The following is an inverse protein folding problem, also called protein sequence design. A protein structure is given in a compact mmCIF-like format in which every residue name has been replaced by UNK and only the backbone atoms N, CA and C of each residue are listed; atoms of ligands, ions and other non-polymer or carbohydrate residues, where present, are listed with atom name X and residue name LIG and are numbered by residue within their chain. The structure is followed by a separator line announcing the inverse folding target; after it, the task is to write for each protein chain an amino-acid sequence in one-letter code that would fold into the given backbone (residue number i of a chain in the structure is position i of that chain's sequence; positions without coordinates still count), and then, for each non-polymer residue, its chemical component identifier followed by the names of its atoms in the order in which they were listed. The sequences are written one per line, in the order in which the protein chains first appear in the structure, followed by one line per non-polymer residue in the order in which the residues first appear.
data_IF_354299965770
#
_entry.id   IF_354299965770
#
_cell.length_a   1.000
_cell.length_b   1.000
_cell.length_c   1.000
_cell.angle_alpha   90.00
_cell.angle_beta   90.00
_cell.angle_gamma   90.00
#
_symmetry.space_group_name_H-M   'P 1'
#
loop_
_entity.id
_entity.type
_entity.pdbx_description
1 polymer ?
#
# COMPACT_ATOMS: atom_id res chain seq x y z
N UNK A 1 -38.46 -6.08 -7.11
CA UNK A 1 -37.90 -5.97 -8.06
C UNK A 1 -36.05 -6.19 -7.86
N UNK A 2 -35.29 -7.40 -7.89
CA UNK A 2 -34.17 -7.44 -7.62
C UNK A 2 -33.41 -6.44 -8.33
N UNK A 3 -32.12 -5.85 -7.50
CA UNK A 3 -31.42 -5.07 -7.65
C UNK A 3 -30.09 -5.65 -8.22
N UNK A 4 -29.79 -4.90 -9.43
CA UNK A 4 -28.84 -5.67 -10.16
C UNK A 4 -27.54 -4.43 -9.94
N UNK A 5 -26.31 -5.18 -9.54
CA UNK A 5 -24.63 -4.17 -9.31
C UNK A 5 -23.93 -4.95 -10.48
N UNK A 6 -23.49 -4.27 -10.96
CA UNK A 6 -22.35 -4.71 -12.23
C UNK A 6 -21.41 -4.23 -11.82
N UNK A 7 -20.02 -5.33 -11.29
CA UNK A 7 -18.75 -5.07 -11.32
C UNK A 7 -18.01 -4.93 -12.38
N UNK A 8 -17.69 -3.56 -12.91
CA UNK A 8 -16.80 -3.05 -14.04
C UNK A 8 -15.31 -3.41 -14.34
N UNK A 9 -15.17 -4.03 -15.60
CA UNK A 9 -13.72 -3.89 -15.68
C UNK A 9 -12.89 -2.95 -15.53
N UNK A 10 -11.81 -3.24 -15.59
CA UNK A 10 -10.63 -1.91 -15.20
C UNK A 10 -10.29 -2.01 -17.08
N UNK A 11 -10.11 -0.54 -17.78
CA UNK A 11 -9.61 -0.44 -19.13
C UNK A 11 -7.71 -1.23 -18.98
N UNK A 12 -7.47 -1.64 -19.87
CA UNK A 12 -6.25 -1.49 -20.56
C UNK A 12 -5.33 -0.80 -20.21
N UNK A 13 -6.00 0.65 -20.43
CA UNK A 13 -5.02 1.54 -20.25
C UNK A 13 -4.32 2.00 -18.18
N UNK A 14 -5.28 1.21 -17.79
CA UNK A 14 -5.00 1.66 -16.11
C UNK A 14 -4.51 0.97 -15.97
N UNK A 15 -4.01 -0.56 -16.43
CA UNK A 15 -2.97 -1.37 -15.65
C UNK A 15 -3.39 -2.09 -14.06
N UNK A 16 -4.64 -1.52 -14.24
CA UNK A 16 -4.64 -2.13 -12.45
C UNK A 16 -5.77 -2.98 -12.96
N UNK A 17 -5.44 -3.84 -11.73
CA UNK A 17 -5.87 -5.66 -11.99
C UNK A 17 -6.43 -5.53 -10.47
N UNK A 18 -6.62 -4.52 -9.81
CA UNK A 18 -7.38 -4.83 -8.28
C UNK A 18 -9.31 -4.68 -8.97
N UNK A 19 -10.01 -5.36 -7.48
CA UNK A 19 -11.38 -5.12 -8.66
C UNK A 19 -12.13 -4.61 -6.87
N UNK A 20 -13.48 -4.31 -6.88
CA UNK A 20 -14.33 -3.95 -6.00
C UNK A 20 -14.55 -4.89 -4.88
N UNK A 21 -14.83 -5.68 -5.34
CA UNK A 21 -15.08 -7.28 -4.58
C UNK A 21 -14.54 -8.63 -5.12
N UNK A 22 -13.89 -9.46 -4.50
CA UNK A 22 -13.52 -10.31 -3.92
C UNK A 22 -14.47 -11.42 -4.33
N UNK A 23 -14.29 -12.73 -5.23
CA UNK A 23 -15.14 -13.49 -5.35
C UNK A 23 -15.84 -14.09 -3.97
N UNK A 24 -15.28 -14.00 -3.48
CA UNK A 24 -15.65 -14.64 -1.82
C UNK A 24 -16.26 -13.71 -0.74
N UNK A 25 -15.71 -12.55 -1.13
CA UNK A 25 -16.90 -11.23 -1.06
C UNK A 25 -17.81 -11.10 -1.80
N UNK A 26 -18.09 -11.47 -2.82
CA UNK A 26 -19.73 -11.20 -3.34
C UNK A 26 -20.45 -12.07 -3.16
N UNK A 27 -19.68 -13.68 -2.83
CA UNK A 27 -20.76 -14.94 -2.65
C UNK A 27 -21.62 -14.59 -1.25
N UNK A 28 -20.76 -14.26 0.22
CA UNK A 28 -21.17 -13.59 1.52
C UNK A 28 -22.17 -11.81 0.88
N UNK A 29 -22.04 -11.44 0.67
CA UNK A 29 -22.91 -10.12 0.14
C UNK A 29 -24.08 -10.30 -0.61
N UNK A 30 -24.61 -11.81 -1.40
CA UNK A 30 -25.43 -12.60 -1.87
C UNK A 30 -26.28 -13.63 -1.19
N UNK A 31 -25.23 -13.82 -0.28
CA UNK A 31 -26.44 -14.60 1.33
C UNK A 31 -26.86 -13.59 2.28
N UNK A 32 -26.43 -12.46 2.43
CA UNK A 32 -26.50 -11.71 3.24
C UNK A 32 -27.72 -10.38 2.70
N UNK A 33 -27.64 -10.36 1.17
CA UNK A 33 -28.67 -9.59 0.90
C UNK A 33 -28.96 -10.64 -0.54
N UNK A 34 -30.20 -11.40 -0.19
CA UNK A 34 -30.94 -11.95 -1.42
C UNK A 34 -31.45 -11.60 -1.86
N UNK A 35 -31.94 -10.52 -2.22
CA UNK A 35 -32.60 -9.28 -3.30
C UNK A 35 -31.76 -8.73 -4.42
N UNK A 36 -30.33 -8.74 -4.04
CA UNK A 36 -28.95 -8.16 -5.04
C UNK A 36 -28.59 -9.15 -5.80
N UNK A 37 -28.77 -9.10 -6.94
CA UNK A 37 -27.86 -9.52 -7.77
C UNK A 37 -26.04 -8.89 -8.50
N UNK A 38 -25.50 -9.69 -8.19
CA UNK A 38 -24.03 -9.19 -8.31
C UNK A 38 -23.68 -9.85 -9.74
N UNK A 39 -23.26 -9.21 -11.07
CA UNK A 39 -22.87 -9.37 -12.35
C UNK A 39 -21.56 -8.97 -12.58
N UNK A 40 -21.01 -9.72 -12.95
CA UNK A 40 -19.36 -9.30 -12.73
C UNK A 40 -19.21 -9.08 -14.64
N UNK A 41 -18.56 -8.29 -14.73
CA UNK A 41 -18.06 -8.08 -16.43
C UNK A 41 -16.71 -8.59 -16.58
N UNK A 42 -17.10 -9.43 -17.76
CA UNK A 42 -15.98 -10.55 -18.06
C UNK A 42 -14.78 -9.57 -18.52
N UNK A 43 -13.25 -9.98 -17.99
CA UNK A 43 -12.34 -9.45 -18.10
C UNK A 43 -11.13 -10.89 -18.13
N UNK A 44 -10.13 -10.50 -19.09
CA UNK A 44 -8.56 -11.17 -18.74
C UNK A 44 -7.58 -10.63 -17.75
N UNK A 45 -7.44 -9.46 -17.66
CA UNK A 45 -6.73 -8.96 -17.10
C UNK A 45 -6.92 -7.92 -15.30
N UNK A 46 -7.41 -9.34 -14.74
CA UNK A 46 -7.72 -8.91 -13.32
C UNK A 46 -7.03 -9.80 -12.09
N UNK A 47 -7.22 -9.50 -11.11
CA UNK A 47 -6.64 -10.23 -9.60
C UNK A 47 -7.26 -11.29 -9.89
N UNK A 48 -8.16 -11.69 -9.57
CA UNK A 48 -9.52 -13.16 -9.87
C UNK A 48 -10.20 -12.85 -11.14
N UNK A 49 -10.11 -14.31 -11.85
CA UNK A 49 -10.27 -15.02 -12.83
C UNK A 49 -11.77 -14.64 -12.99
N UNK A 50 -12.59 -14.84 -14.19
CA UNK A 50 -13.94 -14.94 -14.42
C UNK A 50 -14.38 -16.53 -13.81
N UNK A 51 -13.13 -17.10 -14.13
CA UNK A 51 -13.57 -18.48 -13.27
C UNK A 51 -14.08 -18.70 -12.05
N UNK A 52 -13.39 -17.59 -11.32
CA UNK A 52 -13.20 -17.67 -9.36
C UNK A 52 -14.14 -17.28 -9.27
N UNK A 53 -14.80 -16.69 -10.33
CA UNK A 53 -16.20 -16.09 -9.88
C UNK A 53 -17.49 -16.88 -9.73
N UNK A 54 -17.33 -17.26 -11.22
CA UNK A 54 -18.34 -18.69 -11.62
C UNK A 54 -18.20 -19.87 -10.70
N UNK A 55 -17.23 -20.34 -9.83
CA UNK A 55 -17.13 -21.26 -9.05
C UNK A 55 -17.85 -21.03 -7.65
N UNK A 56 -18.35 -20.09 -8.00
CA UNK A 56 -18.93 -19.46 -6.44
C UNK A 56 -20.41 -19.67 -6.80
N UNK A 57 -20.57 -19.50 -8.18
CA UNK A 57 -22.10 -19.24 -8.86
C UNK A 57 -22.35 -17.92 -8.90
N UNK A 58 -21.45 -17.49 -9.26
CA UNK A 58 -21.88 -15.40 -9.73
C UNK A 58 -21.34 -15.56 -10.84
N UNK A 59 -22.35 -14.95 -11.35
CA UNK A 59 -22.89 -14.24 -13.01
C UNK A 59 -21.69 -13.44 -13.55
N UNK A 60 -20.69 -13.87 -14.47
CA UNK A 60 -19.69 -13.26 -15.65
C UNK A 60 -20.78 -12.93 -16.97
N UNK A 61 -20.91 -11.63 -17.17
CA UNK A 61 -21.29 -11.39 -18.89
C UNK A 61 -20.41 -10.53 -19.34
N UNK A 62 -20.25 -10.71 -20.95
CA UNK A 62 -19.56 -9.63 -21.45
C UNK A 62 -20.48 -8.06 -21.22
N UNK A 63 -21.60 -7.42 -20.56
CA UNK A 63 -21.66 -6.48 -20.58
C UNK A 63 -22.90 -6.46 -19.49
N UNK A 64 -22.98 -5.34 -19.06
CA UNK A 64 -23.59 -4.42 -17.68
C UNK A 64 -24.33 -3.70 -17.70
N UNK A 65 -24.73 -3.56 -19.22
CA UNK A 65 -25.44 -2.06 -19.05
C UNK A 65 -26.78 -2.26 -18.84
N UNK A 66 -27.61 -3.35 -18.07
CA UNK A 66 -29.24 -3.34 -17.63
C UNK A 66 -29.21 -3.42 -16.15
N UNK A 67 -27.70 -2.92 -15.63
CA UNK A 67 -27.53 -3.01 -14.06
C UNK A 67 -27.75 -1.51 -13.52
N UNK A 68 -28.33 -1.65 -12.50
CA UNK A 68 -29.36 -0.48 -11.58
C UNK A 68 -28.16 0.55 -11.18
N UNK A 69 -26.69 -0.18 -10.84
CA UNK A 69 -25.59 0.55 -10.30
C UNK A 69 -24.35 -0.48 -10.89
N UNK A 70 -23.59 0.42 -11.18
CA UNK A 70 -22.03 -0.02 -11.33
C UNK A 70 -21.01 0.27 -10.60
N UNK A 71 -20.14 -0.64 -10.09
CA UNK A 71 -19.19 -0.25 -9.25
C UNK A 71 -17.68 -1.02 -9.86
N UNK A 72 -16.78 0.23 -9.88
CA UNK A 72 -15.39 -0.04 -10.63
C UNK A 72 -14.79 0.38 -9.65
N UNK A 73 -13.04 0.20 -9.89
CA UNK A 73 -12.05 1.33 -9.15
C UNK A 73 -11.86 2.40 -9.63
N UNK A 74 -11.49 2.86 -11.38
CA UNK A 74 -11.42 3.90 -11.84
C UNK A 74 -12.43 4.45 -12.08
N UNK A 75 -12.67 5.77 -12.21
CA UNK A 75 -13.98 6.42 -13.35
C UNK A 75 -13.25 6.29 -14.51
N UNK A 76 -14.97 6.06 -15.59
CA UNK A 76 -14.78 5.66 -17.16
C UNK A 76 -15.03 7.50 -17.54
N UNK A 77 -14.43 7.23 -19.09
CA UNK A 77 -14.82 8.06 -19.63
C UNK A 77 -16.55 9.07 -19.77
N UNK A 78 -16.90 9.61 -19.71
CA UNK A 78 -18.48 10.63 -19.30
C UNK A 78 -19.19 9.69 -20.47
N UNK A 79 -18.66 9.72 -21.90
CA UNK A 79 -19.11 9.42 -23.15
C UNK A 79 -19.12 7.58 -22.83
N UNK A 80 -18.69 6.85 -21.81
CA UNK A 80 -19.13 5.94 -21.56
C UNK A 80 -20.03 5.63 -20.61
N UNK A 81 -20.39 6.75 -19.70
CA UNK A 81 -21.70 6.44 -18.91
C UNK A 81 -23.15 6.04 -19.20
N UNK A 82 -23.66 4.77 -18.95
CA UNK A 82 -25.02 4.75 -19.42
C UNK A 82 -26.13 5.47 -18.26
N UNK A 83 -26.56 6.16 -19.18
CA UNK A 83 -28.09 6.69 -18.88
C UNK A 83 -28.89 6.32 -17.77
N UNK A 84 -28.89 6.96 -16.78
CA UNK A 84 -30.30 6.12 -16.04
C UNK A 84 -29.39 5.43 -14.81
N UNK A 85 -28.28 5.05 -15.17
CA UNK A 85 -27.39 3.86 -14.16
C UNK A 85 -26.53 4.86 -13.15
N UNK A 86 -26.72 4.57 -11.57
CA UNK A 86 -25.93 4.87 -10.26
C UNK A 86 -24.79 4.80 -10.86
N UNK A 87 -23.21 5.04 -10.19
CA UNK A 87 -22.04 4.72 -10.43
C UNK A 87 -21.07 4.97 -9.01
N UNK A 88 -20.61 3.69 -8.99
CA UNK A 88 -19.60 3.92 -7.44
C UNK A 88 -18.31 3.50 -7.70
N UNK A 89 -17.13 4.75 -7.67
CA UNK A 89 -15.79 4.66 -8.13
C UNK A 89 -14.61 4.68 -6.95
N UNK A 90 -14.51 3.68 -6.22
CA UNK A 90 -13.25 3.21 -5.33
C UNK A 90 -12.79 4.47 -5.55
N UNK A 91 -11.61 5.04 -6.36
CA UNK A 91 -11.07 6.21 -6.06
C UNK A 91 -12.03 7.63 -5.90
N UNK A 92 -13.14 8.05 -6.53
CA UNK A 92 -13.91 8.93 -6.07
C UNK A 92 -13.71 9.01 -4.87
N UNK A 93 -14.05 7.94 -3.97
CA UNK A 93 -14.15 7.62 -2.50
C UNK A 93 -12.92 7.92 -1.76
N UNK A 94 -12.19 7.75 -2.20
CA UNK A 94 -11.21 7.79 -2.00
C UNK A 94 -10.52 9.05 -1.42
N UNK A 95 -10.57 9.45 -3.03
CA UNK A 95 -10.63 11.27 -2.84
C UNK A 95 -11.43 12.33 -2.10
N UNK A 96 -12.35 11.46 -2.21
CA UNK A 96 -13.48 12.67 -1.10
C UNK A 96 -13.09 13.35 0.19
N UNK A 97 -11.57 12.45 0.36
CA UNK A 97 -11.24 12.65 1.88
C UNK A 97 -12.56 12.05 3.26
N UNK A 98 -12.76 11.15 2.80
CA UNK A 98 -13.98 10.54 3.43
C UNK A 98 -13.02 9.87 4.95
N UNK A 99 -12.91 9.85 5.99
CA UNK A 99 -12.22 9.19 6.96
C UNK A 99 -12.52 7.96 7.03
N UNK A 100 -13.59 7.22 6.33
CA UNK A 100 -14.02 5.92 6.54
C UNK A 100 -13.60 5.11 5.55
N UNK A 101 -12.77 5.84 4.62
CA UNK A 101 -12.25 4.82 3.64
C UNK A 101 -11.14 5.26 3.16
N UNK A 102 -10.07 3.49 3.63
CA UNK A 102 -8.48 4.01 3.72
C UNK A 102 -7.85 2.90 3.28
N UNK A 103 -6.43 3.34 2.27
CA UNK A 103 -5.86 1.79 2.21
C UNK A 103 -4.34 1.72 2.74
N UNK A 104 -4.60 2.82 3.76
CA UNK A 104 -3.07 3.39 4.28
C UNK A 104 -2.72 1.73 5.20
N UNK A 105 -3.34 1.37 5.66
CA UNK A 105 -3.57 -0.02 6.03
C UNK A 105 -1.96 -1.19 5.25
N UNK A 106 -2.84 -1.16 3.74
CA UNK A 106 -2.00 -1.96 2.87
C UNK A 106 -0.67 -1.18 3.06
N UNK A 107 -1.14 -0.10 2.72
CA UNK A 107 0.19 0.61 2.34
C UNK A 107 1.06 1.01 2.88
N UNK A 108 1.32 0.42 4.60
CA UNK A 108 1.94 0.49 5.17
C UNK A 108 2.84 -0.98 5.30
N UNK A 109 1.76 -1.76 5.37
CA UNK A 109 2.00 -3.49 4.53
C UNK A 109 3.40 -3.47 3.82
N UNK A 110 2.79 -3.32 2.61
CA UNK A 110 3.76 -3.04 1.16
C UNK A 110 5.03 -2.57 1.64
N UNK A 111 4.65 -0.94 1.84
CA UNK A 111 5.73 -0.23 1.84
C UNK A 111 7.22 -0.75 3.16
N UNK A 112 6.62 -0.94 4.57
CA UNK A 112 7.40 -2.12 5.47
C UNK A 112 7.90 -3.62 4.50
N UNK A 113 7.26 -4.19 3.59
CA UNK A 113 8.24 -4.89 2.99
C UNK A 113 8.94 -4.94 1.90
N UNK A 114 8.40 -3.48 1.10
CA UNK A 114 9.43 -3.13 -0.01
C UNK A 114 11.02 -2.49 0.82
N UNK A 115 10.77 -1.97 2.08
CA UNK A 115 11.66 -1.39 2.88
C UNK A 115 13.03 -2.05 3.11
N UNK A 116 12.40 -3.73 3.83
CA UNK A 116 13.28 -5.06 4.08
C UNK A 116 13.26 -5.60 2.83
N UNK A 117 12.88 -5.63 1.66
CA UNK A 117 13.32 -5.93 0.35
C UNK A 117 14.29 -5.20 -0.10
N UNK A 118 14.27 -3.99 -0.11
CA UNK A 118 15.11 -3.16 -0.50
C UNK A 118 16.79 -3.29 0.50
N UNK A 119 16.50 -3.29 1.94
CA UNK A 119 17.35 -3.83 2.95
C UNK A 119 18.25 -5.05 2.36
N UNK A 120 17.45 -6.06 2.28
CA UNK A 120 18.31 -7.38 2.19
C UNK A 120 19.16 -7.35 0.94
N UNK A 121 18.50 -6.40 -0.22
CA UNK A 121 19.50 -6.33 -1.87
C UNK A 121 20.38 -5.88 -1.49
N UNK A 122 20.38 -4.85 -0.69
CA UNK A 122 21.50 -3.49 -0.63
C UNK A 122 22.45 -4.59 0.17
N UNK A 123 22.28 -5.08 0.98
CA UNK A 123 23.26 -5.70 2.02
C UNK A 123 23.51 -7.28 1.72
N UNK A 124 23.02 -7.60 0.66
CA UNK A 124 23.12 -9.16 -0.05
C UNK A 124 22.94 -10.51 1.36
N UNK A 125 22.08 -9.92 1.81
CA UNK A 125 22.02 -10.16 3.44
C UNK A 125 20.48 -11.74 3.11
N UNK A 126 19.71 -10.90 2.24
CA UNK A 126 18.37 -12.21 1.95
C UNK A 126 17.32 -11.70 0.41
N UNK A 127 16.88 -11.97 0.13
CA UNK A 127 16.13 -11.80 -1.27
C UNK A 127 14.59 -12.03 -0.64
N UNK A 128 13.72 -11.04 -1.01
CA UNK A 128 12.22 -11.44 -0.98
C UNK A 128 11.77 -11.14 -2.11
N UNK A 129 11.13 -12.25 -2.59
CA UNK A 129 10.03 -11.87 -4.14
C UNK A 129 9.37 -10.83 -4.07
N UNK A 130 8.91 -10.41 -5.29
CA UNK A 130 7.83 -9.63 -5.34
C UNK A 130 6.45 -9.77 -4.28
N UNK A 131 6.04 -8.61 -3.61
CA UNK A 131 4.91 -9.50 -2.87
C UNK A 131 3.73 -9.95 -3.28
N UNK A 132 3.59 -9.20 -4.60
CA UNK A 132 2.00 -10.15 -5.64
C UNK A 132 2.78 -11.44 -5.88
N UNK A 133 3.52 -12.04 -5.77
CA UNK A 133 4.02 -13.54 -5.84
C UNK A 133 3.12 -14.53 -4.61
N UNK A 134 2.72 -13.64 -3.85
CA UNK A 134 2.11 -14.45 -2.55
C UNK A 134 0.53 -14.31 -2.74
N UNK A 135 -0.29 -15.65 -2.34
CA UNK A 135 -1.55 -15.69 -2.78
C UNK A 135 -2.07 -14.77 -1.45
N UNK A 136 -1.89 -14.52 -0.70
CA UNK A 136 -2.55 -13.60 0.71
C UNK A 136 -1.34 -13.05 1.26
N UNK A 137 -1.93 -12.49 2.40
CA UNK A 137 -1.10 -12.19 3.96
C UNK A 137 -0.65 -12.80 4.84
N UNK A 138 -1.30 -13.52 4.88
CA UNK A 138 -0.79 -15.68 5.82
C UNK A 138 0.66 -15.59 4.96
N UNK A 139 0.63 -16.01 3.80
CA UNK A 139 1.96 -16.27 3.30
C UNK A 139 2.72 -15.39 3.24
N UNK A 140 2.52 -14.21 2.99
CA UNK A 140 3.74 -13.29 3.28
C UNK A 140 4.73 -13.24 4.73
N UNK A 141 3.57 -13.48 5.70
CA UNK A 141 4.20 -13.11 7.48
C UNK A 141 4.81 -14.95 7.21
N UNK A 142 4.21 -15.72 6.84
CA UNK A 142 4.66 -17.11 6.45
C UNK A 142 6.02 -16.93 6.25
N UNK A 143 6.67 -16.64 5.46
CA UNK A 143 7.94 -16.63 4.51
C UNK A 143 8.55 -15.43 5.31
N UNK A 144 7.67 -14.16 5.64
CA UNK A 144 8.43 -13.65 6.41
C UNK A 144 9.34 -13.92 8.13
N UNK A 145 8.97 -15.06 8.15
CA UNK A 145 9.90 -15.83 9.55
C UNK A 145 11.14 -16.45 8.86
N UNK A 146 11.49 -16.20 8.37
CA UNK A 146 13.05 -17.01 7.12
C UNK A 146 14.01 -15.88 7.58
N UNK A 147 13.46 -14.58 7.43
CA UNK A 147 14.98 -13.82 7.26
C UNK A 147 15.66 -13.78 8.53
N UNK A 148 17.14 -13.40 8.38
CA UNK A 148 17.44 -13.33 9.81
C UNK A 148 17.79 -11.40 10.04
N UNK A 149 17.43 -10.98 10.55
CA UNK A 149 18.35 -9.52 10.55
C UNK A 149 19.44 -8.98 11.62
N UNK A 150 20.64 -8.35 10.97
CA UNK A 150 20.89 -7.54 12.53
C UNK A 150 20.41 -7.15 13.33
N UNK A 151 20.96 -6.31 14.25
CA UNK A 151 20.30 -5.06 14.96
C UNK A 151 19.97 -3.85 13.92
N UNK A 152 18.81 -3.84 14.16
CA UNK A 152 18.37 -2.64 13.30
C UNK A 152 17.42 -1.84 14.07
N UNK A 153 17.91 -0.42 13.82
CA UNK A 153 16.57 0.28 13.74
C UNK A 153 15.59 0.98 12.87
N UNK A 154 14.37 1.16 12.93
CA UNK A 154 13.24 1.34 12.10
C UNK A 154 12.71 2.36 12.48
N UNK A 155 12.33 3.63 11.75
CA UNK A 155 11.45 4.81 12.51
C UNK A 155 10.49 4.52 11.18
N UNK A 156 9.05 4.98 11.88
CA UNK A 156 8.29 4.69 11.13
C UNK A 156 6.93 5.41 10.84
N UNK A 157 6.77 7.11 10.44
CA UNK A 157 6.32 7.98 10.20
C UNK A 157 5.05 7.82 9.68
N UNK A 158 3.30 7.95 9.44
CA UNK A 158 2.26 7.90 9.30
C UNK A 158 1.25 7.75 10.08
N UNK A 159 -0.28 7.82 9.39
CA UNK A 159 -1.34 7.21 10.49
C UNK A 159 -1.11 6.52 11.21
N UNK A 160 -2.54 6.03 11.80
CA UNK A 160 -2.75 5.17 12.61
C UNK A 160 -2.64 3.77 11.64
N UNK A 161 -3.57 4.15 11.05
CA UNK A 161 -3.87 2.88 10.08
C UNK A 161 -2.63 2.25 9.23
N UNK A 162 -1.84 3.27 8.66
CA UNK A 162 -0.64 2.59 8.16
C UNK A 162 0.34 1.95 9.46
N UNK A 163 0.02 2.79 10.29
CA UNK A 163 0.80 1.77 11.45
C UNK A 163 0.50 0.37 11.27
N UNK A 164 -0.91 -0.26 11.57
CA UNK A 164 -1.34 -1.58 11.24
C UNK A 164 -0.72 -2.71 10.56
N UNK A 165 -0.78 -2.09 9.17
CA UNK A 165 -0.02 -2.64 8.27
C UNK A 165 1.39 -2.43 8.73
N UNK A 166 1.99 -1.70 8.90
CA UNK A 166 3.55 -2.04 9.92
C UNK A 166 4.05 -2.71 10.57
N UNK A 167 2.98 -3.29 11.90
CA UNK A 167 2.38 -3.87 12.66
C UNK A 167 3.02 -5.31 11.96
N UNK A 168 1.99 -5.95 10.87
CA UNK A 168 1.86 -7.09 10.41
C UNK A 168 3.08 -7.77 10.15
N UNK A 169 4.02 -6.64 9.26
CA UNK A 169 5.18 -6.75 8.53
C UNK A 169 6.56 -6.98 10.20
N UNK A 170 6.23 -6.21 11.18
CA UNK A 170 7.37 -6.47 12.03
C UNK A 170 7.14 -7.11 13.21
N UNK A 171 5.60 -7.76 13.48
CA UNK A 171 5.37 -9.31 14.18
C UNK A 171 5.85 -10.58 13.46
N UNK A 172 5.80 -10.40 12.27
CA UNK A 172 6.30 -11.71 10.76
C UNK A 172 7.67 -11.50 11.73
N UNK A 173 8.45 -10.74 11.36
CA UNK A 173 9.65 -10.61 11.52
C UNK A 173 10.25 -10.39 12.89
N UNK A 174 9.14 -10.88 13.74
CA UNK A 174 10.00 -10.51 15.41
C UNK A 174 10.40 -9.28 16.33
N UNK A 175 10.11 -8.07 15.37
CA UNK A 175 11.04 -6.91 15.27
C UNK A 175 9.91 -6.45 16.59
N UNK A 176 10.50 -5.67 17.49
CA UNK A 176 10.00 -5.23 18.77
C UNK A 176 9.83 -3.81 18.49
N UNK A 177 8.58 -3.07 19.07
CA UNK A 177 8.02 -1.55 19.30
C UNK A 177 8.65 -1.77 19.92
N UNK A 178 9.99 0.04 20.50
CA UNK A 178 9.78 0.41 21.43
C UNK A 178 9.58 2.00 21.19
N UNK A 179 9.79 2.02 22.81
CA UNK A 179 9.11 4.16 22.86
C UNK A 179 10.85 4.82 22.20
N UNK A 180 9.92 5.77 21.85
CA UNK A 180 10.99 7.34 20.91
C UNK A 180 12.61 7.33 22.04
N UNK A 181 12.35 7.54 23.28
CA UNK A 181 12.97 7.51 24.10
C UNK A 181 14.15 6.89 24.54
N UNK A 182 13.67 5.51 24.29
CA UNK A 182 14.98 4.15 24.26
C UNK A 182 15.29 3.82 22.83
N UNK A 183 14.71 4.32 22.18
CA UNK A 183 15.45 4.12 20.21
C UNK A 183 16.29 5.16 20.29
N UNK A 184 15.61 6.33 20.59
CA UNK A 184 17.00 7.46 20.48
C UNK A 184 18.52 7.14 21.39
N UNK A 185 18.19 6.70 22.99
CA UNK A 185 19.23 6.39 23.77
C UNK A 185 20.14 5.23 23.80
N UNK A 186 19.26 4.51 23.80
CA UNK A 186 19.73 2.92 23.71
C UNK A 186 20.18 2.08 22.96
N UNK A 187 20.93 1.54 22.71
CA UNK A 187 21.85 -0.09 21.79
C UNK A 187 20.70 -0.93 22.10
N UNK A 188 20.46 -2.15 21.44
CA UNK A 188 19.57 -3.40 21.06
C UNK A 188 20.20 -4.31 20.10
N UNK A 189 19.99 -5.38 20.70
CA UNK A 189 20.99 -6.26 20.14
C UNK A 189 20.35 -7.04 18.96
N UNK A 190 18.83 -6.82 18.94
CA UNK A 190 18.23 -7.19 17.74
C UNK A 190 17.75 -5.78 17.22
N UNK A 191 16.73 -6.31 16.11
CA UNK A 191 15.96 -5.36 15.25
C UNK A 191 14.83 -4.49 16.21
N UNK A 192 14.80 -3.07 16.05
CA UNK A 192 13.81 -2.59 16.98
C UNK A 192 13.10 -1.29 16.06
N UNK A 193 11.91 -1.02 15.94
CA UNK A 193 11.17 0.06 15.61
C UNK A 193 10.31 1.03 16.58
N UNK A 194 10.29 1.96 15.94
CA UNK A 194 9.65 2.81 17.09
C UNK A 194 8.48 4.16 15.62
N UNK A 195 7.43 4.67 16.40
CA UNK A 195 6.42 5.23 15.96
C UNK A 195 6.48 6.24 16.80
N UNK A 196 6.70 7.22 16.19
CA UNK A 196 6.44 8.42 17.02
C UNK A 196 4.98 9.48 17.00
N UNK A 197 4.20 9.79 18.37
CA UNK A 197 3.06 10.35 17.76
C UNK A 197 3.58 12.07 17.48
N UNK A 198 2.69 11.96 16.27
CA UNK A 198 3.23 13.77 15.31
C UNK A 198 4.20 14.44 15.54
N UNK A 199 5.29 13.59 14.88
CA UNK A 199 6.85 14.24 14.92
C UNK A 199 6.62 15.73 14.61
N UNK A 200 7.81 16.44 14.99
CA UNK A 200 8.39 17.84 14.20
C UNK A 200 9.11 17.24 13.53
N UNK A 201 9.83 18.37 12.73
CA UNK A 201 10.62 17.72 11.93
C UNK A 201 12.32 17.82 12.62
N UNK A 202 12.49 18.38 13.87
CA UNK A 202 13.51 18.34 14.75
C UNK A 202 13.77 16.76 14.99
N UNK A 203 12.32 16.10 15.36
CA UNK A 203 12.22 14.80 15.60
C UNK A 203 12.78 13.64 14.60
N UNK A 204 12.58 14.12 13.53
CA UNK A 204 12.75 13.26 12.26
C UNK A 204 14.42 13.55 12.45
N UNK A 205 14.63 14.86 11.92
CA UNK A 205 16.32 14.91 12.11
C UNK A 205 17.12 13.79 13.27
N UNK A 206 16.52 13.40 14.62
CA UNK A 206 16.82 13.31 15.75
C UNK A 206 16.80 11.65 15.53
N UNK A 207 16.04 11.03 14.83
CA UNK A 207 15.61 9.27 14.15
C UNK A 207 16.40 9.25 13.74
N UNK A 208 16.75 10.10 12.52
CA UNK A 208 17.25 10.17 11.46
C UNK A 208 18.95 9.60 11.76
N UNK A 209 19.71 10.44 12.78
CA UNK A 209 20.72 9.84 13.04
C UNK A 209 21.05 8.33 13.81
N UNK A 210 19.86 7.78 13.99
CA UNK A 210 20.22 6.58 14.98
C UNK A 210 19.29 5.52 13.99
N UNK A 211 18.91 5.77 12.80
CA UNK A 211 18.12 4.67 12.23
C UNK A 211 18.40 4.02 11.41
N UNK A 212 18.41 3.05 10.87
CA UNK A 212 18.87 2.27 9.08
C UNK A 212 18.02 2.36 8.50
N UNK A 213 16.22 2.62 8.75
CA UNK A 213 15.73 2.35 7.81
C UNK A 213 14.51 3.42 8.49
N UNK A 214 14.21 4.48 7.09
CA UNK A 214 12.71 5.12 7.21
C UNK A 214 11.82 4.67 6.37
N UNK A 215 10.70 4.25 6.91
CA UNK A 215 9.10 4.00 6.50
C UNK A 215 8.46 5.28 6.67
N UNK A 216 8.19 6.34 5.71
CA UNK A 216 7.36 7.59 5.54
C UNK A 216 6.56 7.95 4.86
N UNK A 217 5.40 8.59 5.57
CA UNK A 217 4.46 8.59 4.37
C UNK A 217 4.18 10.13 5.54
N UNK A 218 4.40 11.67 4.18
CA UNK A 218 5.08 12.98 5.00
C UNK A 218 3.43 13.62 4.46
N UNK A 219 2.31 12.85 4.14
CA UNK A 219 0.96 13.45 4.65
C UNK A 219 0.56 12.67 5.70
N UNK A 220 0.95 12.25 6.58
CA UNK A 220 -0.10 11.27 7.70
C UNK A 220 -0.20 12.91 9.07
N UNK A 221 -1.67 12.14 8.99
CA UNK A 221 -2.34 12.98 10.36
C UNK A 221 -2.34 15.12 9.59
N UNK A 222 -2.32 14.72 8.47
CA UNK A 222 -2.69 16.75 8.31
C UNK A 222 -1.69 17.09 8.25
N UNK A 223 -0.38 17.11 8.70
CA UNK A 223 0.83 17.68 9.16
C UNK A 223 1.75 16.89 7.99
N UNK A 224 2.35 18.24 7.29
CA UNK A 224 3.80 17.85 6.19
C UNK A 224 4.88 17.46 7.18
N UNK A 225 5.95 16.55 7.07
CA UNK A 225 6.84 15.83 7.61
C UNK A 225 7.79 15.91 6.33
N UNK A 226 8.71 16.64 6.65
CA UNK A 226 9.84 16.46 5.88
C UNK A 226 11.20 15.95 6.36
N UNK A 227 11.66 15.30 4.77
CA UNK A 227 12.79 14.91 5.37
C UNK A 227 13.88 15.50 3.97
N UNK A 228 14.74 16.88 4.55
CA UNK A 228 15.49 17.28 4.10
C UNK A 228 16.82 16.98 3.28
N UNK A 229 17.20 17.57 2.42
CA UNK A 229 19.14 17.08 2.19
C UNK A 229 19.78 16.81 3.30
N UNK A 230 19.65 18.18 3.63
CA UNK A 230 20.71 18.38 5.09
C UNK A 230 20.30 17.62 6.07
N UNK A 231 19.37 16.72 6.58
CA UNK A 231 19.26 15.93 7.24
C UNK A 231 20.28 14.69 6.71
N UNK A 232 19.59 13.88 5.84
CA UNK A 232 20.40 13.20 4.70
C UNK A 232 22.49 12.79 4.64
N UNK A 233 22.22 13.89 4.28
CA UNK A 233 24.08 15.00 4.26
C UNK A 233 24.40 15.20 5.31
N UNK A 234 23.78 14.59 6.99
CA UNK A 234 24.72 14.87 8.30
C UNK A 234 25.44 13.92 8.28
N UNK A 235 26.90 13.87 8.69
CA UNK A 235 27.90 13.20 8.60
C UNK A 235 27.40 12.23 10.21
N UNK A 236 26.65 12.74 10.86
CA UNK A 236 25.80 11.52 11.81
C UNK A 236 24.42 10.58 11.03
N UNK A 237 24.08 11.22 10.14
CA UNK A 237 22.98 10.03 9.20
C UNK A 237 23.51 8.49 9.22
N UNK A 238 22.24 7.79 9.87
CA UNK A 238 22.53 6.57 10.00
C UNK A 238 21.85 5.51 8.85
N UNK A 239 20.65 6.48 8.14
CA UNK A 239 19.81 5.68 7.18
C UNK A 239 20.28 5.09 5.73
N UNK A 240 19.84 4.02 5.49
CA UNK A 240 20.35 2.78 4.31
C UNK A 240 19.71 2.77 3.57
N UNK A 241 18.30 2.42 3.88
CA UNK A 241 17.01 2.70 3.40
C UNK A 241 15.72 3.82 3.48
N UNK A 242 15.13 4.40 2.37
CA UNK A 242 14.09 5.20 2.88
C UNK A 242 13.10 4.54 2.12
N UNK A 243 11.51 4.65 2.65
CA UNK A 243 10.28 4.24 2.28
C UNK A 243 9.80 5.34 2.07
N UNK A 244 9.31 5.54 0.93
CA UNK A 244 8.63 6.86 0.96
C UNK A 244 7.06 6.57 0.32
N UNK A 245 6.53 6.46 1.32
CA UNK A 245 4.78 6.21 0.81
C UNK A 245 3.65 7.32 -0.06
N UNK A 246 4.24 8.42 0.04
CA UNK A 246 3.80 9.53 -0.26
C UNK A 246 4.32 10.13 -1.26
N UNK A 247 4.70 9.36 -2.99
CA UNK A 247 6.00 10.00 -3.57
C UNK A 247 5.50 11.41 -4.45
N UNK A 248 3.49 11.42 -4.47
CA UNK A 248 2.97 12.38 -5.12
C UNK A 248 3.25 14.09 -4.42
N UNK A 249 3.36 13.69 -3.09
CA UNK A 249 3.48 14.68 -2.21
C UNK A 249 4.77 15.41 -2.26
N UNK A 250 4.49 16.67 -2.88
CA UNK A 250 5.22 17.69 -3.29
C UNK A 250 6.88 17.69 -1.91
N UNK A 251 7.85 17.07 -2.95
CA UNK A 251 9.39 17.61 -2.45
C UNK A 251 9.53 17.50 -0.80
N UNK A 252 9.32 16.65 0.23
CA UNK A 252 9.11 16.94 1.68
C UNK A 252 10.07 15.40 1.82
N UNK A 253 10.87 14.43 1.14
CA UNK A 253 11.44 13.89 1.49
C UNK A 253 12.71 14.07 0.05
N UNK A 254 13.54 14.46 0.41
CA UNK A 254 14.61 14.79 -0.22
C UNK A 254 15.31 13.77 -1.50
N UNK A 255 15.20 12.48 -1.38
CA UNK A 255 15.91 11.34 -1.47
C UNK A 255 15.01 10.65 -2.85
N UNK A 256 13.67 11.05 -2.82
CA UNK A 256 13.00 10.78 -3.92
C UNK A 256 12.96 11.60 -4.94
N UNK A 257 13.68 11.59 -5.73
CA UNK A 257 13.93 12.10 -7.06
C UNK A 257 12.69 11.39 -8.27
N UNK A 258 12.41 10.08 -7.96
CA UNK A 258 11.56 10.24 -8.99
C UNK A 258 10.30 8.83 -8.32
N UNK A 259 9.34 8.92 -8.62
CA UNK A 259 8.74 7.45 -8.33
C UNK A 259 9.68 6.44 -9.05
N UNK A 260 9.60 5.05 -8.44
CA UNK A 260 9.99 3.60 -8.73
C UNK A 260 8.28 3.38 -9.36
N UNK A 261 8.98 1.67 -10.34
CA UNK A 261 8.35 1.03 -10.76
C UNK A 261 8.73 -0.62 -10.34
N UNK A 262 7.37 -1.00 -10.87
CA UNK A 262 7.35 -2.92 -10.55
C UNK A 262 8.59 -3.45 -10.84
N UNK A 263 9.01 -2.71 -11.88
CA UNK A 263 10.45 -3.38 -13.00
C UNK A 263 11.45 -2.72 -12.41
N UNK A 264 11.97 -1.24 -12.04
CA UNK A 264 12.32 -0.98 -11.09
C UNK A 264 12.37 -0.07 -9.42
N UNK A 265 11.78 -1.25 -8.66
CA UNK A 265 11.48 -0.94 -6.98
C UNK A 265 12.30 -0.10 -6.69
N UNK A 266 13.60 0.33 -6.95
CA UNK A 266 14.67 0.69 -6.02
C UNK A 266 15.27 1.60 -6.50
N UNK A 267 16.12 2.23 -5.78
CA UNK A 267 17.61 3.17 -6.91
C UNK A 267 18.50 3.53 -5.79
N UNK A 268 19.44 3.90 -5.97
CA UNK A 268 20.44 4.44 -5.05
C UNK A 268 20.33 6.14 -5.23
N UNK A 269 20.46 6.52 -3.83
CA UNK A 269 20.64 8.33 -3.98
C UNK A 269 22.09 8.59 -3.07
N UNK A 270 22.60 9.67 -3.37
CA UNK A 270 24.00 10.07 -3.60
C UNK A 270 23.72 11.07 -2.56
N UNK A 271 23.65 11.50 -1.17
CA UNK A 271 23.42 12.27 -0.52
C UNK A 271 24.03 13.86 -0.51
N UNK A 272 25.37 13.35 -0.60
CA UNK A 272 26.55 14.75 -0.99
C UNK A 272 26.34 15.11 -2.31
N UNK A 273 25.74 14.39 -3.66
CA UNK A 273 25.83 15.19 -5.00
C UNK A 273 23.91 15.29 -4.73
N UNK A 274 23.25 14.83 -4.17
CA UNK A 274 21.92 14.77 -4.38
C UNK A 274 21.39 14.26 -5.67
N UNK A 275 21.96 12.86 -6.39
CA UNK A 275 21.89 12.13 -7.29
C UNK A 275 21.72 10.73 -7.34
N UNK A 276 21.06 10.23 -8.28
CA UNK A 276 20.53 8.89 -8.35
C UNK A 276 21.75 8.32 -8.88
N UNK A 277 22.14 7.13 -8.40
CA UNK A 277 23.32 6.29 -8.46
C UNK A 277 23.27 4.72 -8.28
N UNK A 278 23.81 4.06 -8.85
CA UNK A 278 23.48 2.67 -8.47
C UNK A 278 23.31 1.97 -7.26
N UNK A 279 22.51 1.01 -6.68
CA UNK A 279 21.99 0.97 -5.47
C UNK A 279 23.35 0.15 -4.40
N UNK A 280 24.14 -0.13 -5.34
CA UNK A 280 25.20 -1.06 -4.41
C UNK A 280 26.12 -0.09 -3.81
N UNK A 281 25.57 1.25 -4.79
CA UNK A 281 27.17 2.01 -4.27
C UNK A 281 27.24 2.02 -2.64
N UNK A 282 28.88 2.53 -2.08
CA UNK A 282 28.58 2.04 -0.46
C UNK A 282 27.86 3.21 0.49
N UNK A 283 28.10 4.54 -0.24
CA UNK A 283 27.20 5.87 0.29
C UNK A 283 25.82 6.20 -0.12
N UNK A 284 25.36 4.99 -1.18
CA UNK A 284 24.17 5.30 -1.43
C UNK A 284 22.76 4.69 -0.62
N UNK A 285 22.19 5.35 -0.12
CA UNK A 285 20.63 5.38 0.69
C UNK A 285 19.85 4.78 -0.49
N UNK A 286 19.21 3.36 -0.42
CA UNK A 286 18.12 2.96 -1.25
C UNK A 286 17.05 3.63 -1.27
N UNK A 287 16.53 3.92 -2.15
CA UNK A 287 14.94 4.77 -1.98
C UNK A 287 13.68 3.66 -2.77
N UNK A 288 12.64 3.74 -2.24
CA UNK A 288 11.37 2.99 -2.79
C UNK A 288 10.35 3.73 -2.59
N UNK A 289 9.57 4.37 -3.49
CA UNK A 289 8.78 5.39 -3.95
C UNK A 289 7.48 5.05 -5.12
N UNK A 290 7.20 4.05 -4.78
CA UNK A 290 5.93 3.57 -5.63
C UNK A 290 4.62 4.67 -5.40
N UNK A 291 3.83 5.42 -6.63
CA UNK A 291 3.02 5.99 -6.53
C UNK A 291 1.36 5.37 -6.48
N UNK A 292 1.44 4.05 -6.48
CA UNK A 292 0.36 3.01 -6.30
C UNK A 292 0.75 1.74 -5.73
N UNK A 293 1.51 2.34 -4.27
CA UNK A 293 1.78 1.27 -3.36
C UNK A 293 0.73 -0.32 -3.05
N UNK A 294 -0.32 0.14 -3.06
CA UNK A 294 -1.46 -0.78 -3.04
C UNK A 294 -2.05 -1.44 -4.20
N UNK A 295 -1.59 -1.10 -5.51
CA UNK A 295 -1.80 -2.42 -6.49
C UNK A 295 -0.29 -3.19 -6.53
N UNK A 296 0.32 -3.04 -6.01
CA UNK A 296 1.52 -4.37 -5.64
C UNK A 296 1.19 -4.93 -4.73
N UNK A 297 -0.25 -5.18 -3.93
CA UNK A 297 -0.68 -6.31 -3.29
C UNK A 297 -1.96 -6.64 -3.46
N UNK A 298 -2.15 -6.69 -5.41
CA UNK A 298 -3.88 -6.68 -5.71
C UNK A 298 -4.82 -7.47 -4.70
N UNK A 299 -4.39 -8.43 -4.58
CA UNK A 299 -5.55 -9.35 -3.64
C UNK A 299 -5.97 -8.76 -2.52
N UNK A 300 -4.85 -8.49 -2.31
CA UNK A 300 -5.18 -8.27 -0.37
C UNK A 300 -6.12 -6.46 -0.50
N UNK A 301 -5.07 -5.81 -1.10
CA UNK A 301 -5.65 -4.41 -2.12
C UNK A 301 -7.55 -4.38 -1.97
N UNK A 302 -7.73 -5.96 -3.07
CA UNK A 302 -9.05 -5.66 -3.10
C UNK A 302 -9.78 -6.20 -2.31
N UNK A 303 -9.53 -7.06 -1.33
CA UNK A 303 -10.03 -7.65 0.33
C UNK A 303 -10.62 -6.57 1.34
N UNK A 304 -9.50 -5.30 1.21
CA UNK A 304 -9.78 -4.15 2.25
C UNK A 304 -10.55 -3.53 1.45
N UNK A 305 -10.74 -3.10 0.14
CA UNK A 305 -11.66 -2.43 -0.60
C UNK A 305 -13.04 -2.88 -0.77
N UNK A 306 -12.85 -4.49 -1.03
CA UNK A 306 -14.71 -5.15 -0.64
C UNK A 306 -14.92 -5.40 0.73
N UNK A 307 -14.38 -5.23 1.68
CA UNK A 307 -14.98 -4.88 2.82
C UNK A 307 -15.46 -3.82 3.30
N UNK A 308 -14.78 -2.65 3.34
CA UNK A 308 -15.08 -0.90 3.15
C UNK A 308 -16.04 -0.81 2.60
N UNK A 309 -16.47 -1.08 1.34
CA UNK A 309 -17.40 -0.93 0.47
C UNK A 309 -18.93 -1.65 0.92
N UNK A 310 -18.48 -2.84 1.26
CA UNK A 310 -19.78 -3.45 1.92
C UNK A 310 -19.86 -2.73 3.28
N UNK A 311 -19.58 -2.62 4.27
CA UNK A 311 -19.62 -1.11 5.24
C UNK A 311 -20.27 -0.47 4.96
N UNK A 312 -19.72 0.68 4.72
CA UNK A 312 -19.89 1.80 4.72
C UNK A 312 -20.85 2.44 3.53
N UNK A 313 -20.80 1.38 2.53
CA UNK A 313 -21.18 2.19 0.39
C UNK A 313 -22.16 1.28 0.26
N UNK A 314 -22.42 0.36 0.37
CA UNK A 314 -23.31 -0.08 -0.27
C UNK A 314 -24.09 -0.81 0.19
N UNK A 315 -24.68 -0.64 1.78
CA UNK A 315 -25.76 -0.58 2.40
C UNK A 315 -26.87 1.22 1.51
N UNK A 316 -25.87 2.05 1.04
CA UNK A 316 -27.11 3.42 0.86
C UNK A 316 -27.62 3.04 -0.66
N UNK A 317 -27.55 1.74 -1.13
CA UNK A 317 -27.76 1.04 -2.75
C UNK A 317 -28.47 0.41 -2.62
N UNK A 318 -28.41 0.11 -1.20
CA UNK A 318 -29.68 -1.57 -0.88
C UNK A 318 -30.77 -0.89 -0.38
N UNK A 319 -31.58 0.30 -0.24
CA UNK A 319 -32.51 1.04 -0.03
C UNK A 319 -33.37 1.41 -1.02
#
# INVERSE_FOLDING_TARGET
MSLKFGILKETAQNQNVRVPFSPRKIKLLMEQYPQAQFIIESASNRVFSDVEYQQLGIEVATSIVDCDTIIGINPIPSSNLIPNTKYLFVTDVINSDSPLFTLDSIVGLVGTYNAFRAFGLKFELFKLPYISSFSDQQAVTTYLKRPVLPPLKIMVIGTEELGLGVEVIMKAMKIKKVAVEDFLNKTFAQAVYTVPDNPTNADIESLSKVSDISIINSLGNGKSVDLPQSVLNAKDCKLRVVADLSPNSTNSIACTLRQTTLEEPFYGYLPNEGIEVDLFHPAAIVVTASPDISAEFPKAASELIGNQLAQFYLPAFLK
#
